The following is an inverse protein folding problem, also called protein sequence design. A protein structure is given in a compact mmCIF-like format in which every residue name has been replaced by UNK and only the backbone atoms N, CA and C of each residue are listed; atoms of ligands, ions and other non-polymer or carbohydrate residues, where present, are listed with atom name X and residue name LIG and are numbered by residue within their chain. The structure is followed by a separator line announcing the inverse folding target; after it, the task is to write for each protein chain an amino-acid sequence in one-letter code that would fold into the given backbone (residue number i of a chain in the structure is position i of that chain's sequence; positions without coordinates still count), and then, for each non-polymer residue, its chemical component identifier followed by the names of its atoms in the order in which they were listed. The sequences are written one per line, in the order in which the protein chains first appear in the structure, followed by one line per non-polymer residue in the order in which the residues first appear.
data_IF_392584927376
#
_entry.id   IF_392584927376
#
_cell.length_a   1.000
_cell.length_b   1.000
_cell.length_c   1.000
_cell.angle_alpha   90.00
_cell.angle_beta   90.00
_cell.angle_gamma   90.00
#
_symmetry.space_group_name_H-M   'P 1'
#
loop_
_entity.id
_entity.type
_entity.pdbx_description
1 polymer ?
#
# COMPACT_ATOMS: atom_id res chain seq x y z
N UNK A 1 2.35 32.21 -9.19
CA UNK A 1 1.93 31.74 -7.49
C UNK A 1 1.61 30.45 -8.07
N UNK A 2 1.25 29.94 -9.66
CA UNK A 2 0.42 28.96 -9.74
C UNK A 2 1.04 27.00 -9.59
N UNK A 3 2.59 27.31 -9.90
CA UNK A 3 3.46 26.05 -10.04
C UNK A 3 3.40 25.06 -8.65
N UNK A 4 3.76 25.97 -7.75
CA UNK A 4 3.43 25.44 -6.64
C UNK A 4 2.67 24.76 -6.06
N UNK A 5 1.35 25.29 -6.51
CA UNK A 5 -0.27 24.51 -5.91
C UNK A 5 -0.03 23.33 -6.79
N UNK A 6 -0.07 23.57 -7.71
CA UNK A 6 -0.02 22.25 -8.92
C UNK A 6 0.54 21.43 -8.63
N UNK A 7 1.93 21.55 -8.66
CA UNK A 7 3.13 20.75 -8.36
C UNK A 7 2.44 19.65 -6.22
N UNK A 8 2.03 20.47 -5.56
CA UNK A 8 1.53 19.98 -4.21
C UNK A 8 -0.05 19.13 -4.52
N UNK A 9 -0.56 19.43 -5.49
CA UNK A 9 -1.53 18.87 -6.06
C UNK A 9 -1.66 17.48 -6.39
N UNK A 10 -0.58 17.41 -7.41
CA UNK A 10 -0.38 16.37 -8.12
C UNK A 10 0.76 15.14 -7.51
N UNK A 11 1.31 15.83 -6.55
CA UNK A 11 2.27 15.15 -5.48
C UNK A 11 1.35 14.74 -4.51
N UNK A 12 0.29 15.25 -3.95
CA UNK A 12 -0.60 14.78 -3.18
C UNK A 12 -1.76 13.75 -3.42
N UNK A 13 -2.02 13.45 -4.89
CA UNK A 13 -2.71 12.60 -5.67
C UNK A 13 -2.40 11.45 -5.99
N UNK A 14 -0.77 11.27 -6.04
CA UNK A 14 0.22 10.06 -6.61
C UNK A 14 0.56 9.63 -5.27
N UNK A 15 1.19 10.36 -3.53
CA UNK A 15 0.83 9.53 -2.42
C UNK A 15 -0.54 9.10 -1.95
N UNK A 16 -1.68 9.73 -2.38
CA UNK A 16 -2.41 9.16 -2.25
C UNK A 16 -2.55 7.74 -2.69
N UNK A 17 -2.99 7.66 -4.41
CA UNK A 17 -2.68 6.07 -4.89
C UNK A 17 -1.53 5.25 -4.25
N UNK A 18 -0.46 5.64 -3.87
CA UNK A 18 0.77 4.97 -3.23
C UNK A 18 0.25 4.66 -2.21
N UNK A 19 -0.31 5.67 -1.02
CA UNK A 19 -0.95 5.05 0.61
C UNK A 19 -1.34 3.98 0.29
N UNK A 20 -2.98 4.04 -0.38
CA UNK A 20 -3.79 2.83 -0.57
C UNK A 20 -3.31 1.87 -1.36
N UNK A 21 -2.37 1.79 -2.30
CA UNK A 21 -2.30 0.36 -2.90
C UNK A 21 -1.44 -0.18 -1.94
N UNK A 22 -0.25 0.62 -1.21
CA UNK A 22 0.35 -0.32 -0.55
C UNK A 22 -0.31 -0.71 0.61
N UNK A 23 -0.77 0.03 0.96
CA UNK A 23 -1.93 -0.44 2.58
C UNK A 23 -2.91 -1.48 2.07
N UNK A 24 -3.44 -1.38 0.84
CA UNK A 24 -4.13 -2.76 0.81
C UNK A 24 -3.33 -4.18 0.38
N UNK A 25 -2.30 -3.71 -0.57
CA UNK A 25 -1.28 -5.15 -0.60
C UNK A 25 -0.72 -5.30 0.60
N UNK A 26 -0.16 -4.29 1.95
CA UNK A 26 0.01 -5.14 3.35
C UNK A 26 -1.21 -5.60 4.30
N UNK A 27 -2.08 -5.05 3.86
CA UNK A 27 -3.39 -5.64 4.46
C UNK A 27 -3.72 -7.08 4.23
N UNK A 28 -3.29 -6.96 3.27
CA UNK A 28 -3.77 -8.71 2.37
C UNK A 28 -2.44 -9.61 2.81
N UNK A 29 -1.37 -9.32 2.80
CA UNK A 29 0.40 -10.00 3.30
C UNK A 29 -0.23 -10.61 4.34
N UNK A 30 -0.82 -9.67 5.43
CA UNK A 30 -0.79 -9.84 6.93
C UNK A 30 -1.65 -10.90 7.25
N UNK A 31 -2.73 -11.20 6.45
CA UNK A 31 -3.77 -12.22 6.73
C UNK A 31 -3.35 -13.27 5.69
N UNK A 32 -2.93 -14.87 7.01
CA UNK A 32 -2.87 -16.21 5.87
C UNK A 32 -4.02 -16.49 5.61
N UNK A 33 -4.26 -17.20 4.31
CA UNK A 33 -5.87 -17.87 4.72
C UNK A 33 -4.94 -19.18 3.48
N UNK A 34 -5.75 -20.34 3.34
CA UNK A 34 -5.25 -21.12 2.39
C UNK A 34 -5.95 -21.28 1.25
N UNK A 35 -7.05 -20.19 1.17
CA UNK A 35 -7.82 -19.77 -0.28
C UNK A 35 -6.34 -19.39 -0.82
N UNK A 36 -5.57 -18.44 -0.73
CA UNK A 36 -4.23 -17.40 -1.01
C UNK A 36 -3.05 -18.37 -1.76
N UNK A 37 -3.16 -19.56 -1.11
CA UNK A 37 -1.75 -20.42 -1.53
C UNK A 37 -2.06 -21.15 -2.74
N UNK A 38 -2.88 -21.98 -3.05
CA UNK A 38 -3.58 -22.23 -3.84
C UNK A 38 -3.89 -21.48 -5.45
N UNK A 39 -4.31 -19.95 -5.25
CA UNK A 39 -4.35 -19.32 -5.97
C UNK A 39 -2.72 -18.53 -6.36
N UNK A 40 -1.91 -18.70 -5.62
CA UNK A 40 -0.66 -17.99 -5.69
C UNK A 40 0.35 -19.01 -6.50
N UNK A 41 -0.05 -20.04 -5.71
CA UNK A 41 0.74 -21.66 -7.17
C UNK A 41 0.17 -21.27 -8.45
N UNK A 42 -1.62 -21.08 -8.42
CA UNK A 42 -1.81 -21.52 -9.54
C UNK A 42 -1.71 -20.14 -10.90
N UNK A 43 -1.74 -19.06 -10.70
CA UNK A 43 -2.26 -17.91 -11.27
C UNK A 43 -0.46 -17.06 -11.12
N UNK A 44 0.05 -17.13 -10.32
CA UNK A 44 1.18 -16.30 -10.00
C UNK A 44 2.36 -16.23 -10.46
N UNK A 45 2.88 -17.17 -11.35
CA UNK A 45 3.83 -17.72 -12.13
C UNK A 45 4.92 -17.88 -11.40
N UNK A 46 4.87 -18.61 -10.33
CA UNK A 46 5.63 -19.43 -9.59
C UNK A 46 6.47 -18.79 -8.50
N UNK A 47 6.83 -17.70 -9.24
CA UNK A 47 7.75 -16.67 -8.79
C UNK A 47 7.41 -16.16 -7.32
N UNK A 48 5.88 -15.96 -7.29
CA UNK A 48 5.51 -15.68 -5.66
C UNK A 48 5.10 -16.82 -5.30
N UNK A 49 4.96 -18.33 -5.36
CA UNK A 49 5.51 -19.63 -4.94
C UNK A 49 6.27 -19.59 -4.19
N UNK A 50 7.80 -19.65 -4.81
CA UNK A 50 8.92 -19.55 -4.65
C UNK A 50 9.26 -18.53 -3.40
N UNK A 51 8.68 -17.22 -3.55
CA UNK A 51 9.01 -16.37 -2.51
C UNK A 51 8.08 -17.31 -0.83
N UNK A 52 7.29 -17.02 -1.75
CA UNK A 52 6.28 -17.78 0.02
C UNK A 52 7.37 -18.87 0.46
N UNK A 53 7.82 -20.08 -0.07
CA UNK A 53 8.55 -20.74 -0.04
C UNK A 53 9.85 -20.80 0.30
N UNK A 54 10.13 -19.81 0.51
CA UNK A 54 11.14 -18.87 1.28
C UNK A 54 11.23 -18.25 2.28
N UNK A 55 11.20 -18.37 3.49
CA UNK A 55 10.13 -17.52 4.54
C UNK A 55 10.49 -16.37 5.00
N UNK A 56 12.14 -16.42 5.01
CA UNK A 56 13.24 -15.26 4.98
C UNK A 56 12.90 -13.54 4.37
N UNK A 57 12.78 -14.43 3.05
CA UNK A 57 12.19 -13.14 1.62
C UNK A 57 10.81 -13.08 1.50
N UNK A 58 9.87 -13.79 2.11
CA UNK A 58 8.90 -13.15 2.25
C UNK A 58 8.34 -12.12 3.00
N UNK A 59 8.81 -12.73 4.47
CA UNK A 59 8.79 -11.28 5.40
C UNK A 59 9.50 -10.62 4.86
N UNK A 60 11.05 -10.33 4.69
CA UNK A 60 11.44 -9.16 3.78
C UNK A 60 11.06 -8.56 3.43
N UNK A 61 10.07 -9.19 2.28
CA UNK A 61 9.00 -8.15 0.97
C UNK A 61 7.68 -7.77 1.69
N UNK A 62 7.24 -8.29 3.07
CA UNK A 62 6.13 -7.39 4.00
C UNK A 62 6.43 -6.69 4.52
N UNK A 63 7.82 -6.96 5.09
CA UNK A 63 8.49 -5.74 5.78
C UNK A 63 8.43 -4.61 4.91
N UNK A 64 9.25 -4.41 3.69
CA UNK A 64 9.36 -3.38 2.81
C UNK A 64 8.19 -3.09 2.17
N UNK A 65 7.20 -3.44 1.76
CA UNK A 65 5.84 -3.29 1.34
C UNK A 65 5.10 -2.46 2.90
N UNK A 66 4.94 -3.18 4.23
CA UNK A 66 4.49 -2.05 5.34
C UNK A 66 5.31 -1.03 5.42
N UNK A 67 6.38 -0.81 5.02
CA UNK A 67 7.67 0.26 5.13
C UNK A 67 6.96 1.26 4.17
N UNK A 68 6.43 1.14 3.01
CA UNK A 68 6.45 1.48 1.67
C UNK A 68 4.77 2.61 2.14
N UNK A 69 3.86 1.56 2.95
CA UNK A 69 2.72 2.04 3.36
C UNK A 69 2.75 2.62 4.26
N UNK A 70 3.42 3.13 5.00
CA UNK A 70 3.74 3.95 6.62
C UNK A 70 4.65 5.49 5.31
N UNK A 71 5.98 5.13 5.07
CA UNK A 71 6.55 6.03 4.37
C UNK A 71 5.32 7.28 3.65
N UNK A 72 4.73 6.73 2.67
CA UNK A 72 3.61 6.92 1.86
C UNK A 72 2.43 7.84 2.23
N UNK A 73 1.86 7.15 3.48
CA UNK A 73 0.97 7.70 4.34
C UNK A 73 1.40 9.22 5.28
N UNK A 74 3.00 8.81 5.68
CA UNK A 74 3.60 10.07 6.49
C UNK A 74 3.51 11.40 5.38
N UNK A 75 4.04 10.89 4.12
CA UNK A 75 4.75 11.88 2.91
C UNK A 75 3.26 12.16 2.92
N UNK A 76 1.96 12.11 2.81
CA UNK A 76 0.56 12.81 2.31
C UNK A 76 0.43 13.45 3.10
N UNK A 77 0.12 13.21 4.82
CA UNK A 77 0.09 13.54 5.71
C UNK A 77 1.01 15.00 5.76
N UNK A 78 1.98 15.38 5.17
CA UNK A 78 2.97 16.32 5.56
C UNK A 78 2.69 17.26 4.38
N UNK A 79 2.47 16.72 3.07
CA UNK A 79 2.21 17.25 1.57
C UNK A 79 0.52 18.13 2.10
N UNK A 80 -0.46 17.42 2.61
CA UNK A 80 -1.40 17.96 2.56
C UNK A 80 -1.76 18.78 4.04
N UNK A 81 -0.80 18.40 5.21
CA UNK A 81 -0.21 20.02 5.84
C UNK A 81 0.39 21.21 5.07
N UNK A 82 0.79 21.41 3.98
CA UNK A 82 1.50 22.12 3.52
C UNK A 82 0.60 23.09 2.39
N UNK A 83 -0.49 22.31 2.05
CA UNK A 83 -1.67 22.87 1.56
C UNK A 83 -2.70 23.32 2.13
N UNK A 84 -2.34 24.85 2.92
CA UNK A 84 -2.88 25.54 3.36
C UNK A 84 -3.47 26.52 2.83
N UNK A 85 -4.65 26.27 2.60
CA UNK A 85 -5.75 27.60 2.27
C UNK A 85 -5.48 29.05 3.28
N UNK A 86 -5.14 30.20 2.46
CA UNK A 86 -4.90 31.29 3.53
C UNK A 86 -6.43 31.68 4.33
N UNK A 87 -5.70 31.54 5.65
CA UNK A 87 -6.79 32.15 6.54
C UNK A 87 -7.63 30.97 7.55
N UNK A 88 -7.13 29.76 7.36
CA UNK A 88 -7.43 28.39 7.79
C UNK A 88 -6.46 28.58 9.04
N UNK A 89 -7.09 28.10 10.38
CA UNK A 89 -6.55 28.44 11.92
C UNK A 89 -5.22 27.20 12.11
N UNK A 90 -4.74 27.20 13.34
CA UNK A 90 -3.54 26.44 13.15
C UNK A 90 -3.43 25.16 13.38
N UNK A 91 -4.53 24.44 12.98
CA UNK A 91 -5.17 23.08 13.22
C UNK A 91 -5.01 22.19 11.83
N UNK A 92 -4.03 22.74 10.81
CA UNK A 92 -4.06 22.47 9.74
C UNK A 92 -3.49 20.75 9.68
N UNK A 93 -1.96 20.96 10.96
CA UNK A 93 -1.13 19.47 10.37
C UNK A 93 -2.12 18.54 11.24
N UNK A 94 -3.16 18.50 12.13
CA UNK A 94 -4.00 17.62 12.81
C UNK A 94 -5.04 17.24 11.89
N UNK A 95 -5.95 18.24 11.41
CA UNK A 95 -6.69 17.55 10.10
C UNK A 95 -6.33 16.70 9.05
N UNK A 96 -4.76 17.33 8.49
CA UNK A 96 -4.35 16.23 7.89
C UNK A 96 -3.77 14.55 8.25
N UNK A 97 -3.40 14.99 9.41
CA UNK A 97 -2.96 13.58 10.08
C UNK A 97 -4.85 12.79 10.41
N UNK A 98 -5.29 13.35 10.89
CA UNK A 98 -6.79 13.00 10.68
C UNK A 98 -7.70 12.41 9.25
N UNK A 99 -7.27 13.34 8.51
CA UNK A 99 -7.82 12.57 7.50
C UNK A 99 -7.20 11.32 6.58
N UNK A 100 -5.55 11.66 6.81
CA UNK A 100 -4.83 10.26 6.33
C UNK A 100 -5.20 8.95 7.39
N UNK A 101 -5.46 9.39 8.31
CA UNK A 101 -6.19 8.00 9.11
C UNK A 101 -7.50 7.54 9.14
N UNK A 102 -8.17 8.73 8.54
CA UNK A 102 -9.78 8.10 8.14
C UNK A 102 -9.85 7.19 6.91
N UNK A 103 -8.63 8.08 5.86
CA UNK A 103 -8.39 7.42 4.73
C UNK A 103 -8.24 5.84 4.75
N UNK A 104 -6.95 5.89 5.85
CA UNK A 104 -6.56 4.71 6.00
C UNK A 104 -7.68 3.33 6.47
N UNK A 105 -8.45 3.92 7.58
CA UNK A 105 -9.21 2.96 8.35
C UNK A 105 -10.54 2.80 6.85
N UNK A 106 -10.65 3.40 6.31
CA UNK A 106 -12.09 3.40 5.08
C UNK A 106 -11.24 2.37 4.20
N UNK A 107 -10.15 2.23 3.80
CA UNK A 107 -9.46 1.38 2.59
C UNK A 107 -9.50 -0.12 3.71
N UNK A 108 -8.73 -0.05 4.76
CA UNK A 108 -9.01 -1.31 5.69
C UNK A 108 -10.28 -1.73 5.68
N UNK A 109 -12.01 -1.39 6.28
CA UNK A 109 -12.92 -1.01 6.20
C UNK A 109 -13.09 -1.42 4.52
N UNK A 110 -13.08 -0.94 3.59
CA UNK A 110 -13.51 -1.57 2.47
C UNK A 110 -12.42 -3.23 1.78
N UNK A 111 -11.57 -3.02 1.98
CA UNK A 111 -10.81 -4.26 1.98
C UNK A 111 -11.33 -5.30 2.99
N UNK A 112 -11.63 -5.18 3.78
CA UNK A 112 -12.61 -6.28 4.74
C UNK A 112 -13.79 -6.83 4.38
N UNK A 113 -14.22 -5.57 3.37
CA UNK A 113 -15.34 -6.12 2.90
C UNK A 113 -15.63 -6.88 1.71
N UNK A 114 -14.60 -6.36 0.60
CA UNK A 114 -13.89 -6.87 -0.62
C UNK A 114 -13.81 -8.22 -0.17
N UNK A 115 -12.58 -8.64 0.42
CA UNK A 115 -12.21 -9.64 0.34
C UNK A 115 -13.35 -11.30 1.39
N UNK A 116 -14.52 -10.31 2.36
CA UNK A 116 -15.56 -11.14 2.87
C UNK A 116 -16.79 -11.34 1.54
N UNK A 117 -16.55 -10.76 0.45
CA UNK A 117 -18.19 -10.92 -0.36
C UNK A 117 -17.30 -11.65 -1.79
N UNK A 118 -15.77 -11.63 -1.71
CA UNK A 118 -15.66 -12.20 -3.25
C UNK A 118 -14.36 -12.59 -3.06
N UNK A 119 -13.78 -12.75 -2.27
CA UNK A 119 -12.62 -13.76 -1.83
C UNK A 119 -11.82 -14.02 -3.46
N UNK A 120 -12.30 -15.05 -4.24
CA UNK A 120 -11.29 -15.24 -5.53
C UNK A 120 -11.44 -13.95 -6.59
N UNK A 121 -12.37 -13.30 -6.62
CA UNK A 121 -12.07 -11.82 -7.58
C UNK A 121 -11.06 -11.18 -7.43
N UNK A 122 -11.16 -10.71 -5.66
CA UNK A 122 -10.27 -9.76 -5.13
C UNK A 122 -8.95 -10.45 -5.26
N UNK A 123 -8.26 -11.36 -4.74
CA UNK A 123 -7.64 -12.48 -5.20
C UNK A 123 -6.62 -12.49 -6.70
N UNK A 124 -7.69 -12.37 -7.31
CA UNK A 124 -7.26 -12.26 -9.04
C UNK A 124 -6.82 -10.71 -9.33
N UNK A 125 -7.25 -9.91 -9.12
CA UNK A 125 -7.04 -8.39 -9.15
C UNK A 125 -5.75 -8.03 -8.47
N UNK A 126 -5.48 -8.91 -6.87
CA UNK A 126 -4.42 -8.73 -6.59
C UNK A 126 -3.18 -9.33 -6.75
N UNK A 127 -3.11 -10.19 -7.60
CA UNK A 127 -2.36 -11.10 -8.09
C UNK A 127 -1.03 -10.01 -8.98
N UNK A 128 -1.95 -9.85 -10.15
CA UNK A 128 -1.41 -8.51 -10.96
C UNK A 128 -0.68 -7.57 -10.23
N UNK A 129 -1.49 -6.67 -9.34
CA UNK A 129 -1.04 -5.90 -8.54
C UNK A 129 0.59 -6.66 -7.78
N UNK A 130 0.15 -7.37 -7.34
CA UNK A 130 1.85 -8.03 -6.75
C UNK A 130 2.53 -8.09 -7.53
N UNK A 131 2.41 -8.58 -8.45
CA UNK A 131 3.68 -8.92 -9.78
C UNK A 131 3.99 -7.35 -10.07
N UNK A 132 3.25 -6.62 -10.21
CA UNK A 132 4.15 -5.35 -10.40
C UNK A 132 5.05 -4.39 -9.31
N UNK A 133 4.35 -4.94 -8.09
CA UNK A 133 5.44 -4.26 -6.65
C UNK A 133 6.98 -5.40 -6.67
N UNK A 134 6.26 -6.79 -7.24
CA UNK A 134 7.33 -7.48 -6.77
C UNK A 134 9.08 -7.54 -7.44
N UNK A 135 8.55 -7.09 -8.96
CA UNK A 135 9.58 -6.85 -9.78
C UNK A 135 10.49 -5.80 -9.34
N UNK A 136 10.02 -4.22 -8.97
CA UNK A 136 10.83 -3.72 -8.51
C UNK A 136 11.75 -3.90 -6.78
N UNK A 137 10.72 -4.46 -6.48
CA UNK A 137 11.10 -5.00 -4.41
C UNK A 137 12.13 -6.23 -4.83
N UNK A 138 12.34 -6.93 -5.84
CA UNK A 138 13.45 -8.55 -5.78
C UNK A 138 14.62 -7.95 -5.43
N UNK A 139 15.16 -6.80 -6.16
CA UNK A 139 16.67 -6.06 -5.73
C UNK A 139 17.09 -5.88 -4.15
N UNK A 140 15.86 -5.85 -3.82
CA UNK A 140 15.88 -5.11 -2.43
C UNK A 140 15.87 -6.31 -1.26
N UNK A 141 14.68 -7.45 -1.91
CA UNK A 141 14.72 -8.34 -1.38
C UNK A 141 15.95 -9.39 -0.93
N UNK A 142 16.55 -9.31 -2.27
CA UNK A 142 17.43 -10.10 -2.17
C UNK A 142 19.16 -9.53 -1.28
N UNK A 143 19.06 -8.28 -0.96
CA UNK A 143 20.32 -7.31 -0.64
C UNK A 143 19.36 -7.81 1.54
N UNK A 144 18.19 -7.76 1.45
CA UNK A 144 17.44 -7.94 3.21
C UNK A 144 17.76 -9.24 3.66
N UNK A 145 17.51 -10.21 2.58
CA UNK A 145 17.19 -11.55 2.58
C UNK A 145 17.71 -12.77 1.75
N UNK A 146 19.30 -12.86 1.87
CA UNK A 146 20.10 -13.45 0.75
C UNK A 146 19.55 -14.84 0.68
#
# INVERSE_FOLDING_TARGET
MNGSLASLALTSGLLLLATVFTSVLAALLERPSPIRLSHWVDEAGGRLLALYEAPRRFEAFRFLLSTCAKISAVGLAVVLARLRPDGLPVSGPLLAVLGVGFLLAVTELVNRRLVRRDPEGALKGLTAAYRMTLVPALPLVALLAP
#
